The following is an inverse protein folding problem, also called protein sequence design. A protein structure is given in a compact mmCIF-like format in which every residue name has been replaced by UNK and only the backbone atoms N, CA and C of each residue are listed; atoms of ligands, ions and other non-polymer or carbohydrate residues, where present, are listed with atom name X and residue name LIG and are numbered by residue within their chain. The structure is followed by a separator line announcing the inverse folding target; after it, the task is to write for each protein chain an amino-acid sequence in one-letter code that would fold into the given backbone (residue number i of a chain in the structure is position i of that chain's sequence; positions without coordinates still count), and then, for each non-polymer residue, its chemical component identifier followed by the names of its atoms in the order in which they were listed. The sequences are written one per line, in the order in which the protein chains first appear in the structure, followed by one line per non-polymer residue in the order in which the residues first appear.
data_IF_052558672483
#
_entry.id   IF_052558672483
#
_cell.length_a   1.000
_cell.length_b   1.000
_cell.length_c   1.000
_cell.angle_alpha   90.00
_cell.angle_beta   90.00
_cell.angle_gamma   90.00
#
_symmetry.space_group_name_H-M   'P 1'
#
loop_
_entity.id
_entity.type
_entity.pdbx_description
1 polymer ?
#
# COMPACT_ATOMS: atom_id res chain seq x y z
N UNK A 1 59.33 38.29 24.77
CA UNK A 1 59.43 36.84 25.86
C UNK A 1 57.72 37.02 26.88
N UNK A 2 56.69 36.55 26.67
CA UNK A 2 55.60 36.28 27.04
C UNK A 2 54.68 35.69 27.00
N UNK A 3 54.50 34.57 26.64
CA UNK A 3 53.06 33.97 26.10
C UNK A 3 51.81 34.39 27.03
N UNK A 4 50.48 34.77 26.26
CA UNK A 4 49.37 34.30 27.17
C UNK A 4 48.46 33.62 26.06
N UNK A 5 48.60 32.54 26.44
CA UNK A 5 47.52 31.82 25.66
C UNK A 5 45.67 32.22 25.59
N UNK A 6 45.07 32.53 25.06
CA UNK A 6 43.55 32.36 25.06
C UNK A 6 42.93 30.74 24.45
N UNK A 7 42.73 30.13 25.66
CA UNK A 7 42.28 28.67 25.30
C UNK A 7 40.66 28.87 24.58
N UNK A 8 40.99 28.37 23.12
CA UNK A 8 39.58 28.57 22.45
C UNK A 8 38.85 27.05 22.95
N UNK A 9 37.96 27.31 23.57
CA UNK A 9 36.96 26.02 23.62
C UNK A 9 36.02 26.02 22.19
N UNK A 10 36.65 24.94 21.21
CA UNK A 10 36.10 24.37 20.34
C UNK A 10 35.04 23.65 20.80
N UNK A 11 34.08 23.66 20.24
CA UNK A 11 32.37 22.87 21.18
C UNK A 11 32.58 21.95 19.61
N UNK A 12 32.94 21.03 19.92
CA UNK A 12 32.70 19.84 19.10
C UNK A 12 31.49 19.07 19.45
N UNK A 13 30.23 19.91 18.70
CA UNK A 13 28.97 18.88 18.26
C UNK A 13 29.12 17.50 17.44
N UNK A 14 29.51 16.68 18.62
CA UNK A 14 29.31 15.55 18.21
C UNK A 14 27.83 14.82 17.94
N UNK A 15 27.68 14.96 16.57
CA UNK A 15 26.59 14.47 16.38
C UNK A 15 26.88 13.08 16.16
N UNK A 16 26.11 12.37 17.51
CA UNK A 16 26.31 10.98 17.58
C UNK A 16 25.11 10.41 16.77
N UNK A 17 25.78 9.61 16.18
CA UNK A 17 24.83 8.56 15.06
C UNK A 17 23.48 8.42 15.01
N UNK A 18 22.51 8.99 14.32
CA UNK A 18 20.96 8.48 14.54
C UNK A 18 21.31 6.59 14.50
N UNK A 19 20.13 6.24 15.43
CA UNK A 19 20.10 4.50 15.43
C UNK A 19 19.80 4.06 14.25
N UNK A 20 20.68 2.97 13.74
CA UNK A 20 20.28 2.29 12.37
C UNK A 20 18.43 1.60 12.88
N UNK A 21 17.80 2.38 11.94
CA UNK A 21 16.64 2.00 11.79
C UNK A 21 16.49 0.12 11.80
N UNK A 22 16.40 -0.52 12.72
CA UNK A 22 16.17 -2.10 12.92
C UNK A 22 15.43 -2.33 11.57
N UNK A 23 16.03 -3.66 10.60
CA UNK A 23 14.69 -4.10 9.96
C UNK A 23 13.50 -4.86 10.53
N UNK A 24 12.62 -4.72 9.35
CA UNK A 24 11.31 -4.93 9.83
C UNK A 24 11.04 -6.04 10.76
N UNK A 25 10.27 -5.91 11.65
CA UNK A 25 10.28 -7.05 12.70
C UNK A 25 8.87 -8.51 12.29
N UNK A 26 8.63 -7.99 10.87
CA UNK A 26 7.07 -8.09 10.34
C UNK A 26 7.93 -9.28 9.46
N UNK A 27 9.08 -8.99 8.78
CA UNK A 27 9.76 -9.82 7.88
C UNK A 27 10.50 -11.22 8.30
N UNK A 28 10.89 -10.85 9.63
CA UNK A 28 11.33 -12.08 10.54
C UNK A 28 10.42 -12.86 10.59
N UNK A 29 9.14 -12.38 11.00
CA UNK A 29 7.81 -13.56 11.60
C UNK A 29 7.28 -14.47 10.36
N UNK A 30 7.19 -13.80 9.14
CA UNK A 30 6.90 -14.74 8.24
C UNK A 30 8.11 -15.43 7.45
N UNK A 31 9.17 -14.77 7.05
CA UNK A 31 10.77 -15.12 6.77
C UNK A 31 9.85 -15.76 5.41
N UNK A 32 8.95 -15.26 4.54
CA UNK A 32 8.36 -15.62 3.52
C UNK A 32 7.37 -17.08 3.54
N UNK A 33 7.38 -17.23 4.46
CA UNK A 33 6.48 -18.94 4.70
C UNK A 33 5.43 -18.62 5.74
N UNK A 34 4.51 -19.72 6.40
CA UNK A 34 4.00 -19.22 7.28
C UNK A 34 4.80 -19.09 8.47
N UNK A 35 4.19 -18.15 9.38
CA UNK A 35 4.98 -17.89 10.70
C UNK A 35 4.72 -19.04 11.62
N UNK A 36 5.38 -18.72 13.04
CA UNK A 36 4.66 -19.65 13.85
C UNK A 36 3.25 -19.94 14.18
N UNK A 37 2.58 -20.96 13.76
CA UNK A 37 1.16 -21.92 13.87
C UNK A 37 0.70 -20.67 15.25
N UNK A 38 0.91 -20.96 15.99
CA UNK A 38 0.59 -20.16 18.07
C UNK A 38 0.41 -19.56 17.78
N UNK A 39 0.79 -18.43 16.54
CA UNK A 39 0.68 -17.02 17.18
C UNK A 39 -0.54 -16.10 16.38
N UNK A 40 -0.67 -16.95 15.27
CA UNK A 40 -2.18 -16.80 14.45
C UNK A 40 -3.18 -17.41 14.96
N UNK A 41 -2.75 -19.08 15.22
CA UNK A 41 -3.74 -19.77 15.55
C UNK A 41 -4.03 -20.33 17.33
N UNK A 42 -5.22 -21.15 17.90
CA UNK A 42 -5.60 -21.66 19.38
C UNK A 42 -4.80 -22.85 18.90
N UNK A 43 -4.28 -23.05 19.67
CA UNK A 43 -3.80 -24.76 20.40
C UNK A 43 -5.00 -25.53 20.99
N UNK A 44 -5.69 -27.05 20.65
CA UNK A 44 -6.38 -27.24 20.92
C UNK A 44 -6.70 -28.23 22.38
N UNK A 45 -5.44 -27.61 23.01
CA UNK A 45 -5.30 -27.84 24.21
C UNK A 45 -5.07 -26.87 24.91
N UNK A 46 -6.44 -26.18 25.73
CA UNK A 46 -6.36 -25.05 26.66
C UNK A 46 -6.30 -25.64 27.81
N UNK A 47 -5.79 -26.66 28.57
CA UNK A 47 -5.67 -27.60 29.81
C UNK A 47 -4.67 -27.57 30.54
N UNK A 48 -3.55 -27.10 29.87
CA UNK A 48 -2.69 -27.90 31.29
C UNK A 48 -1.38 -26.36 31.37
N UNK A 49 -1.47 -25.57 31.40
CA UNK A 49 -0.64 -24.51 31.95
C UNK A 49 -1.82 -23.43 32.88
N UNK A 50 -2.42 -23.57 33.97
CA UNK A 50 -3.03 -22.05 34.44
C UNK A 50 -3.10 -20.50 34.29
N UNK A 51 -2.50 -20.62 33.03
CA UNK A 51 -2.58 -19.45 32.71
C UNK A 51 -3.56 -19.18 31.69
N UNK A 52 -4.69 -18.79 32.64
CA UNK A 52 -5.88 -18.39 32.44
C UNK A 52 -5.13 -17.10 30.97
N UNK A 53 -6.42 -17.19 29.72
CA UNK A 53 -6.28 -15.92 28.89
C UNK A 53 -5.59 -14.46 29.84
N UNK A 54 -4.63 -13.94 29.42
CA UNK A 54 -3.94 -13.22 30.08
C UNK A 54 -3.22 -12.29 29.07
N UNK A 55 -3.12 -11.36 28.83
CA UNK A 55 -3.75 -10.20 29.65
C UNK A 55 -3.95 -9.34 28.28
N UNK A 56 -4.99 -8.81 28.19
CA UNK A 56 -5.25 -7.69 27.25
C UNK A 56 -6.95 -7.77 27.32
N UNK A 57 -7.79 -7.34 28.49
CA UNK A 57 -8.72 -6.97 29.01
C UNK A 57 -10.16 -7.32 28.00
N UNK A 58 -9.86 -8.15 27.18
CA UNK A 58 -11.17 -9.00 26.49
C UNK A 58 -11.18 -10.08 26.73
N UNK A 59 -11.92 -9.87 28.07
CA UNK A 59 -12.86 -11.20 28.54
C UNK A 59 -13.58 -11.80 27.37
N UNK A 60 -13.11 -12.82 26.71
CA UNK A 60 -13.78 -14.17 26.38
C UNK A 60 -14.95 -13.03 25.03
N UNK A 61 -14.54 -12.32 24.51
CA UNK A 61 -14.90 -12.09 23.56
C UNK A 61 -14.93 -12.45 22.06
N UNK A 62 -15.18 -13.67 21.76
CA UNK A 62 -15.44 -13.70 20.09
C UNK A 62 -14.12 -14.71 19.71
N UNK A 63 -13.66 -15.41 20.57
CA UNK A 63 -12.62 -16.60 20.23
C UNK A 63 -13.72 -17.51 19.90
N UNK A 64 -13.44 -18.04 18.63
CA UNK A 64 -14.47 -18.90 17.71
C UNK A 64 -13.41 -19.90 18.14
N UNK A 65 -13.54 -20.50 19.57
CA UNK A 65 -13.87 -21.80 19.83
C UNK A 65 -14.97 -22.54 18.92
N UNK A 66 -15.69 -22.56 17.52
CA UNK A 66 -16.46 -23.36 16.87
C UNK A 66 -16.21 -25.29 17.46
N UNK A 67 -17.13 -25.37 17.81
CA UNK A 67 -17.03 -27.11 17.69
C UNK A 67 -17.76 -27.27 16.48
N UNK A 68 -17.16 -26.64 15.65
CA UNK A 68 -17.85 -27.25 14.27
C UNK A 68 -17.31 -26.72 12.88
N UNK A 69 -16.03 -27.42 13.04
CA UNK A 69 -14.74 -27.78 11.61
C UNK A 69 -14.75 -25.51 11.61
N UNK A 70 -14.45 -24.49 11.99
CA UNK A 70 -13.79 -23.73 11.68
C UNK A 70 -12.34 -23.11 12.45
N UNK A 71 -11.59 -22.14 11.30
CA UNK A 71 -10.34 -22.22 11.71
C UNK A 71 -10.07 -21.67 13.11
N UNK A 72 -9.35 -22.57 13.58
CA UNK A 72 -8.49 -22.30 15.06
C UNK A 72 -8.37 -20.89 15.34
N UNK A 73 -8.27 -19.52 15.33
CA UNK A 73 -7.69 -18.05 15.01
C UNK A 73 -7.58 -17.61 16.57
N UNK A 74 -6.64 -17.00 16.51
CA UNK A 74 -6.79 -15.96 17.62
C UNK A 74 -7.63 -14.60 17.87
N UNK A 75 -7.67 -14.48 16.18
CA UNK A 75 -9.03 -13.51 16.30
C UNK A 75 -10.58 -13.59 16.30
N UNK A 76 -11.30 -12.72 16.34
CA UNK A 76 -12.79 -13.57 15.68
C UNK A 76 -13.01 -13.59 14.02
N UNK A 77 -12.26 -13.47 13.50
CA UNK A 77 -11.93 -13.36 12.15
C UNK A 77 -10.58 -13.43 11.62
N UNK A 78 -10.48 -14.29 10.24
CA UNK A 78 -9.02 -13.69 10.11
C UNK A 78 -8.07 -12.27 10.15
N UNK A 79 -8.74 -11.25 9.64
CA UNK A 79 -8.17 -10.02 9.58
C UNK A 79 -8.25 -9.61 10.93
N UNK A 80 -9.02 -9.92 12.04
CA UNK A 80 -8.82 -9.37 13.23
C UNK A 80 -7.61 -9.94 13.19
N UNK A 81 -7.58 -10.92 13.38
CA UNK A 81 -5.83 -12.00 13.67
C UNK A 81 -4.50 -11.73 13.35
N UNK A 82 -4.81 -11.09 12.09
CA UNK A 82 -3.64 -10.15 11.43
C UNK A 82 -3.55 -8.77 12.17
N UNK A 83 -4.72 -8.35 12.32
CA UNK A 83 -4.42 -6.58 12.56
C UNK A 83 -3.98 -6.43 14.32
N UNK A 84 -4.03 -7.74 15.25
CA UNK A 84 -3.37 -8.15 16.44
C UNK A 84 -1.47 -7.60 16.49
N UNK A 85 -1.11 -7.52 15.35
CA UNK A 85 0.11 -7.01 14.90
C UNK A 85 0.53 -6.01 14.24
N UNK A 86 -0.71 -5.96 13.18
CA UNK A 86 -0.34 -5.20 11.96
C UNK A 86 -1.37 -4.17 11.95
N UNK A 87 -2.29 -3.70 12.88
CA UNK A 87 -2.57 -2.08 13.49
C UNK A 87 -1.42 -1.36 13.90
N UNK A 88 -1.06 -0.51 14.04
CA UNK A 88 -0.02 0.24 14.86
C UNK A 88 -0.69 0.55 15.86
N UNK A 89 0.09 0.35 16.78
CA UNK A 89 -0.55 0.81 18.47
C UNK A 89 -0.80 1.90 18.65
N UNK A 90 -1.94 1.95 19.79
CA UNK A 90 -2.02 2.92 20.13
C UNK A 90 -1.34 4.28 20.25
N UNK A 91 -1.39 5.73 20.04
CA UNK A 91 -0.39 6.76 20.07
C UNK A 91 0.61 6.65 18.92
N UNK A 92 0.32 5.49 18.44
CA UNK A 92 1.72 5.62 17.08
C UNK A 92 1.52 7.22 16.19
N UNK A 93 2.39 7.97 16.24
CA UNK A 93 1.88 9.59 15.55
C UNK A 93 3.00 9.39 14.20
N UNK A 94 4.04 8.44 13.94
CA UNK A 94 4.37 8.53 12.84
C UNK A 94 4.92 6.57 11.94
N UNK A 95 4.77 6.63 10.48
CA UNK A 95 4.97 5.68 9.92
C UNK A 95 5.95 4.63 10.60
N UNK A 96 5.99 3.59 11.10
CA UNK A 96 6.76 2.75 11.63
C UNK A 96 6.52 1.21 10.98
N UNK A 97 7.45 0.67 10.46
CA UNK A 97 7.72 -0.61 10.32
C UNK A 97 6.62 -1.57 9.35
N UNK A 98 5.69 -2.44 9.64
CA UNK A 98 4.71 -3.07 8.83
C UNK A 98 3.16 -2.76 9.21
N UNK A 99 3.50 -1.72 9.82
CA UNK A 99 1.60 -1.36 10.37
C UNK A 99 1.29 -1.01 8.91
N UNK A 100 -0.14 -1.61 8.78
CA UNK A 100 -1.11 -1.54 7.80
C UNK A 100 -2.04 -0.37 8.00
N UNK A 101 -2.52 -0.48 9.36
CA UNK A 101 -3.76 0.64 9.90
C UNK A 101 -3.36 1.55 10.76
N UNK A 102 -3.78 2.40 10.98
CA UNK A 102 -3.56 2.95 12.12
C UNK A 102 -4.65 3.02 13.44
N UNK A 103 -4.38 3.26 14.46
CA UNK A 103 -5.75 3.47 15.65
C UNK A 103 -5.68 4.78 16.10
N UNK A 104 -4.65 5.31 16.03
CA UNK A 104 -5.19 6.99 16.43
C UNK A 104 -5.82 7.65 15.37
N UNK A 105 -6.99 7.37 15.72
CA UNK A 105 -7.96 8.34 14.22
C UNK A 105 -8.87 9.20 15.23
N UNK A 106 -9.08 10.49 14.75
CA UNK A 106 -9.77 11.25 15.60
C UNK A 106 -9.90 12.80 14.71
N UNK A 107 -11.58 13.39 14.58
CA UNK A 107 -11.17 14.57 14.00
C UNK A 107 -10.32 15.54 14.01
N UNK A 108 -9.76 16.23 12.46
CA UNK A 108 -8.72 16.36 12.01
C UNK A 108 -7.28 15.84 12.13
N UNK A 109 -7.34 14.14 12.52
CA UNK A 109 -6.30 13.03 12.18
C UNK A 109 -6.37 12.64 11.32
N UNK A 110 -5.61 12.38 10.34
CA UNK A 110 -4.88 10.96 9.35
C UNK A 110 -4.73 10.16 10.08
N UNK A 111 -4.94 9.15 9.55
CA UNK A 111 -4.14 7.22 9.20
C UNK A 111 -2.35 8.05 9.13
N UNK A 112 -1.24 7.10 10.10
CA UNK A 112 0.08 7.86 10.23
C UNK A 112 0.45 6.54 9.05
N UNK A 113 0.39 5.16 8.64
CA UNK A 113 0.92 4.67 8.38
C UNK A 113 1.07 5.16 6.60
N UNK A 114 2.56 4.67 5.96
CA UNK A 114 2.26 5.25 4.81
C UNK A 114 3.10 4.39 3.56
N UNK A 115 2.69 3.05 4.10
CA UNK A 115 2.75 2.16 3.15
C UNK A 115 2.40 1.81 1.76
N UNK A 116 3.84 1.74 0.50
CA UNK A 116 2.64 1.70 -1.04
C UNK A 116 1.31 0.84 -1.17
N UNK A 117 0.41 0.09 -0.14
CA UNK A 117 -0.75 -0.15 -0.22
C UNK A 117 -1.99 0.68 0.32
N UNK A 118 -1.41 1.54 1.60
CA UNK A 118 -1.93 2.82 2.11
C UNK A 118 -2.83 1.96 3.36
N UNK A 119 -3.11 2.57 4.19
CA UNK A 119 -3.78 2.85 5.74
C UNK A 119 -5.23 2.33 5.89
N UNK A 120 -5.41 1.26 6.04
CA UNK A 120 -7.00 1.07 6.30
C UNK A 120 -7.91 1.64 7.62
N UNK A 121 -7.01 2.52 7.77
CA UNK A 121 -7.74 3.72 9.12
C UNK A 121 -8.18 4.90 8.13
N UNK A 122 -7.99 5.04 6.75
CA UNK A 122 -9.08 6.14 5.99
C UNK A 122 -10.15 5.18 5.77
N UNK A 123 -10.47 3.88 6.31
CA UNK A 123 -11.89 3.58 5.92
C UNK A 123 -12.91 3.83 6.97
N UNK A 124 -12.36 4.79 8.12
CA UNK A 124 -13.05 5.15 8.95
C UNK A 124 -12.94 6.52 8.64
N UNK A 125 -12.91 6.97 8.02
CA UNK A 125 -12.31 8.58 8.38
C UNK A 125 -14.02 8.81 7.03
N UNK A 126 -14.80 9.92 7.78
CA UNK A 126 -16.00 10.06 6.74
C UNK A 126 -15.81 11.57 6.84
N UNK A 127 -15.94 12.40 5.75
CA UNK A 127 -16.13 13.86 5.02
C UNK A 127 -17.39 14.43 5.09
N UNK A 128 -17.68 15.43 5.44
CA UNK A 128 -18.92 16.01 4.70
C UNK A 128 -18.43 17.59 4.88
N UNK A 129 -19.29 17.79 3.98
CA UNK A 129 -19.31 19.38 3.41
C UNK A 129 -20.28 19.99 2.71
N UNK A 130 -20.45 21.31 2.55
CA UNK A 130 -21.77 22.23 2.05
C UNK A 130 -21.28 22.70 0.36
N UNK A 131 -20.86 22.01 -0.69
CA UNK A 131 -20.91 22.47 -1.93
C UNK A 131 -21.22 24.20 -2.33
N UNK A 132 -20.92 24.77 -3.16
CA UNK A 132 -20.82 26.02 -3.59
C UNK A 132 -22.28 26.06 -3.86
N UNK A 133 -22.74 24.78 -4.11
CA UNK A 133 -24.73 24.90 -5.04
C UNK A 133 -25.37 24.61 -3.97
N UNK A 134 -24.84 24.95 -2.43
CA UNK A 134 -25.80 24.26 -1.47
C UNK A 134 -25.84 23.59 -0.59
N UNK A 135 -25.69 21.93 -1.82
CA UNK A 135 -25.53 20.56 -1.93
C UNK A 135 -25.05 19.82 -0.36
N UNK A 136 -25.85 19.15 0.44
CA UNK A 136 -24.60 18.20 1.28
C UNK A 136 -23.87 17.01 0.74
N UNK A 137 -22.69 17.51 0.75
CA UNK A 137 -21.80 16.27 0.26
C UNK A 137 -21.13 15.47 1.37
N UNK A 138 -20.84 14.36 0.79
CA UNK A 138 -20.25 13.48 1.43
C UNK A 138 -19.29 12.31 0.92
N UNK A 139 -18.08 12.41 1.55
CA UNK A 139 -17.06 11.33 1.05
C UNK A 139 -16.83 10.34 2.33
N UNK A 140 -17.76 8.98 1.88
CA UNK A 140 -17.64 8.02 3.43
C UNK A 140 -16.87 7.03 3.10
N UNK A 141 -16.12 7.11 4.61
CA UNK A 141 -14.69 5.42 4.82
C UNK A 141 -15.25 4.78 3.98
N UNK A 142 -16.19 4.14 3.71
CA UNK A 142 -16.61 2.59 2.66
C UNK A 142 -16.34 2.86 1.68
N UNK A 143 -16.08 4.30 1.23
CA UNK A 143 -15.90 4.38 -0.35
C UNK A 143 -13.76 4.40 -0.18
N UNK A 144 -12.97 4.48 0.57
CA UNK A 144 -11.96 5.17 0.39
C UNK A 144 -10.73 3.79 0.28
N UNK A 145 -11.20 2.35 0.03
CA UNK A 145 -10.78 1.29 0.26
C UNK A 145 -11.27 -0.22 0.29
N UNK A 146 -10.79 -1.19 0.56
CA UNK A 146 -11.55 -2.28 0.49
C UNK A 146 -11.88 -2.58 1.64
N UNK A 147 -13.10 -2.79 2.07
CA UNK A 147 -13.37 -2.51 3.70
C UNK A 147 -13.31 -4.44 3.93
N UNK A 148 -12.29 -4.58 4.58
CA UNK A 148 -12.03 -6.09 4.93
C UNK A 148 -13.22 -6.14 6.07
N UNK A 149 -13.44 -7.18 6.50
CA UNK A 149 -14.34 -8.00 7.87
C UNK A 149 -12.91 -7.74 9.13
N UNK A 150 -13.06 -7.10 9.83
CA UNK A 150 -12.22 -7.29 10.73
C UNK A 150 -12.95 -6.70 12.26
N UNK A 151 -14.08 -7.66 12.95
CA UNK A 151 -15.45 -7.06 13.47
C UNK A 151 -14.63 -6.51 15.48
N UNK A 152 -13.28 -7.36 15.88
CA UNK A 152 -12.11 -6.50 16.84
C UNK A 152 -11.84 -5.42 16.52
N UNK A 153 -11.79 -4.38 15.46
CA UNK A 153 -11.24 -3.42 14.71
C UNK A 153 -12.32 -2.50 14.06
N UNK A 154 -13.52 -3.15 14.44
CA UNK A 154 -14.46 -2.10 13.99
C UNK A 154 -14.51 -1.38 12.52
N UNK A 155 -13.99 -2.78 11.58
CA UNK A 155 -13.82 -2.84 10.36
C UNK A 155 -15.18 -3.76 9.25
N UNK A 156 -16.42 -3.66 8.84
CA UNK A 156 -17.09 -3.63 8.85
C UNK A 156 -17.31 -4.15 7.09
N UNK A 157 -17.96 -4.75 6.61
CA UNK A 157 -17.83 -4.95 4.95
C UNK A 157 -18.16 -3.73 4.04
N UNK A 158 -18.43 -3.59 3.37
CA UNK A 158 -18.92 -2.78 2.11
C UNK A 158 -20.60 -2.98 2.14
N UNK A 159 -21.04 -1.30 2.74
CA UNK A 159 -22.90 -2.11 2.48
C UNK A 159 -22.93 -0.89 1.28
N UNK A 160 -22.28 -0.50 0.58
CA UNK A 160 -22.52 -0.04 -1.01
C UNK A 160 -22.22 -1.06 -1.85
N UNK A 161 -20.93 -1.41 -2.04
CA UNK A 161 -20.49 -2.53 -2.67
C UNK A 161 -20.49 -3.67 -2.31
N UNK A 162 -21.94 -4.67 -2.29
CA UNK A 162 -21.81 -6.04 -1.87
C UNK A 162 -21.00 -7.01 -2.47
N UNK A 163 -20.66 -6.59 -3.88
CA UNK A 163 -19.39 -7.34 -4.37
C UNK A 163 -18.51 -6.75 -5.40
N UNK A 164 -17.33 -7.33 -5.56
CA UNK A 164 -16.20 -6.95 -6.14
C UNK A 164 -16.71 -6.56 -7.49
N UNK A 165 -16.61 -4.78 -8.07
CA UNK A 165 -17.27 -4.02 -9.17
C UNK A 165 -16.64 -5.24 -10.28
N UNK A 166 -17.35 -5.27 -11.29
CA UNK A 166 -16.99 -6.31 -12.36
C UNK A 166 -16.67 -7.85 -12.35
N UNK A 167 -16.64 -8.69 -11.33
CA UNK A 167 -16.73 -9.75 -10.57
C UNK A 167 -17.86 -10.00 -9.57
N UNK A 168 -17.77 -11.07 -8.88
CA UNK A 168 -18.74 -11.89 -8.07
C UNK A 168 -18.29 -12.11 -6.40
N UNK A 169 -16.99 -12.03 -6.29
CA UNK A 169 -16.49 -11.72 -4.94
C UNK A 169 -17.25 -11.07 -4.06
N UNK A 170 -17.62 -11.65 -2.63
CA UNK A 170 -18.53 -10.80 -1.85
C UNK A 170 -17.93 -9.97 -0.64
N UNK A 171 -18.22 -8.73 -0.91
CA UNK A 171 -17.50 -7.90 0.01
C UNK A 171 -17.38 -8.69 1.43
N UNK A 172 -18.74 -9.19 1.86
CA UNK A 172 -18.89 -9.49 3.51
C UNK A 172 -17.95 -10.34 3.39
N UNK A 173 -17.19 -11.37 2.46
CA UNK A 173 -15.97 -11.80 2.90
C UNK A 173 -14.94 -11.41 2.38
N UNK A 174 -14.82 -10.08 2.58
CA UNK A 174 -13.33 -9.88 2.32
C UNK A 174 -12.41 -9.63 3.19
N UNK A 175 -11.54 -10.50 3.68
CA UNK A 175 -10.14 -10.46 4.95
C UNK A 175 -8.76 -10.35 4.16
N UNK A 176 -8.08 -10.40 5.17
CA UNK A 176 -6.60 -10.21 4.69
C UNK A 176 -6.25 -11.49 4.22
N UNK A 177 -6.61 -12.21 4.44
CA UNK A 177 -6.49 -13.72 3.51
C UNK A 177 -7.13 -14.28 2.69
N UNK A 178 -7.70 -13.00 2.09
CA UNK A 178 -8.44 -13.07 0.60
C UNK A 178 -7.81 -12.96 -0.54
N UNK A 179 -6.62 -12.05 -0.19
CA UNK A 179 -5.47 -11.78 -0.88
C UNK A 179 -4.14 -12.41 -0.94
N UNK A 180 -4.13 -12.10 0.40
CA UNK A 180 -2.65 -12.51 0.85
C UNK A 180 -3.20 -14.54 1.55
N UNK A 181 -1.88 -15.02 1.03
CA UNK A 181 -2.11 -16.25 1.10
C UNK A 181 -0.91 -16.65 2.76
N UNK A 182 -1.92 -17.06 3.81
CA UNK A 182 -1.11 -16.67 5.51
C UNK A 182 -0.04 -17.86 5.38
N UNK A 183 -0.33 -18.82 4.50
CA UNK A 183 0.84 -20.04 5.15
C UNK A 183 2.23 -19.82 3.87
N UNK A 184 2.02 -19.18 3.07
CA UNK A 184 3.38 -18.36 2.03
C UNK A 184 3.60 -20.15 1.39
N UNK A 185 2.34 -20.55 0.73
CA UNK A 185 2.71 -21.47 0.13
C UNK A 185 3.11 -21.36 -1.66
N UNK A 186 2.80 -20.05 -2.08
CA UNK A 186 3.06 -19.38 -3.22
C UNK A 186 4.81 -19.34 -3.32
N UNK A 187 5.76 -20.00 -4.14
CA UNK A 187 7.13 -19.78 -3.89
C UNK A 187 7.58 -19.70 -5.47
N UNK A 188 9.01 -18.59 -5.41
CA UNK A 188 9.71 -18.48 -6.95
C UNK A 188 10.49 -19.13 -6.76
N UNK A 189 11.29 -19.68 -7.53
CA UNK A 189 12.31 -21.37 -7.67
C UNK A 189 13.30 -19.97 -8.86
N UNK A 190 14.39 -20.33 -8.89
CA UNK A 190 15.81 -19.95 -9.57
C UNK A 190 15.21 -19.63 -10.68
N UNK A 191 14.51 -20.40 -11.64
CA UNK A 191 14.05 -20.36 -13.02
C UNK A 191 12.88 -18.84 -13.34
N UNK A 192 12.55 -18.21 -12.23
CA UNK A 192 11.39 -17.30 -11.76
C UNK A 192 10.06 -17.98 -11.79
N UNK A 193 9.85 -19.43 -11.99
CA UNK A 193 8.54 -20.08 -11.70
C UNK A 193 7.81 -20.03 -10.59
N UNK A 194 6.49 -19.80 -10.96
CA UNK A 194 5.55 -20.11 -9.55
C UNK A 194 5.03 -21.30 -8.90
N UNK A 195 5.51 -21.93 -7.60
CA UNK A 195 4.85 -23.03 -7.81
C UNK A 195 4.32 -23.15 -6.11
N UNK A 196 3.21 -24.12 -5.78
CA UNK A 196 2.84 -24.59 -4.61
C UNK A 196 3.89 -25.50 -3.94
N UNK A 197 4.45 -26.39 -4.32
CA UNK A 197 5.74 -27.68 -4.50
C UNK A 197 7.05 -26.90 -4.86
N UNK A 198 7.91 -27.94 -4.16
CA UNK A 198 9.32 -27.20 -4.64
C UNK A 198 10.33 -27.10 -2.95
N UNK A 199 11.12 -26.60 -3.28
CA UNK A 199 12.75 -26.54 -2.66
C UNK A 199 11.63 -25.51 -1.22
N UNK A 200 12.17 -25.93 0.13
CA UNK A 200 11.18 -24.86 1.08
C UNK A 200 12.12 -23.33 0.94
N UNK A 201 10.82 -22.55 1.17
CA UNK A 201 11.25 -21.20 1.35
C UNK A 201 12.33 -20.77 2.04
N UNK A 202 13.22 -20.13 1.67
CA UNK A 202 14.69 -19.34 2.42
C UNK A 202 13.96 -18.20 3.24
N UNK A 203 13.08 -17.38 2.59
CA UNK A 203 13.21 -16.03 2.96
C UNK A 203 12.08 -15.31 1.98
N UNK A 204 11.67 -14.24 2.27
CA UNK A 204 10.48 -13.28 1.66
C UNK A 204 11.18 -12.87 0.32
N UNK A 205 10.51 -13.00 -1.11
CA UNK A 205 10.86 -12.67 -2.24
C UNK A 205 10.37 -10.87 -2.94
N UNK A 206 10.37 -10.31 -1.36
CA UNK A 206 9.65 -8.54 -1.67
C UNK A 206 10.92 -7.68 -1.99
N UNK A 207 11.58 -7.67 -0.94
CA UNK A 207 12.64 -6.60 -0.76
C UNK A 207 13.77 -6.58 -1.89
N UNK A 208 14.88 -5.79 -1.58
CA UNK A 208 15.83 -5.20 -2.49
C UNK A 208 16.68 -5.93 -1.66
N UNK A 209 16.86 -6.21 -0.43
CA UNK A 209 17.99 -7.27 0.38
C UNK A 209 17.85 -8.84 0.25
N UNK A 210 16.61 -8.97 -0.43
CA UNK A 210 16.05 -10.67 -0.32
C UNK A 210 16.88 -11.11 -1.16
N UNK A 211 17.52 -12.47 -0.53
CA UNK A 211 18.25 -13.42 -1.02
C UNK A 211 17.62 -13.92 -2.20
N UNK A 212 17.93 -14.13 -3.27
CA UNK A 212 17.73 -15.18 -4.78
C UNK A 212 17.84 -16.67 -3.87
N UNK A 213 16.37 -16.97 -4.70
CA UNK A 213 16.03 -18.20 -4.79
C UNK A 213 17.64 -19.34 -5.81
N UNK A 214 17.98 -20.43 -4.84
CA UNK A 214 18.58 -21.03 -5.55
C UNK A 214 18.12 -22.92 -5.80
N UNK A 215 19.58 -23.51 -6.65
CA UNK A 215 18.71 -24.65 -6.58
C UNK A 215 18.34 -25.68 -5.22
N UNK A 216 18.73 -24.93 -4.15
CA UNK A 216 18.32 -25.57 -3.24
C UNK A 216 17.04 -25.27 -2.05
N UNK A 217 16.80 -23.62 -2.26
CA UNK A 217 15.29 -22.72 -1.59
C UNK A 217 15.07 -22.11 -2.79
N UNK A 218 13.55 -21.95 -2.45
CA UNK A 218 12.84 -20.83 -2.93
C UNK A 218 12.40 -19.69 -2.51
N UNK A 219 12.28 -18.61 -3.24
CA UNK A 219 11.89 -17.61 -2.34
C UNK A 219 10.24 -17.18 -1.97
N UNK A 220 8.78 -16.93 -1.35
CA UNK A 220 8.00 -16.27 -0.92
C UNK A 220 7.75 -15.68 -2.24
N UNK A 221 6.96 -15.61 -3.13
CA UNK A 221 6.20 -14.38 -3.48
C UNK A 221 6.09 -12.81 -2.97
N UNK A 222 6.09 -11.93 -3.93
CA UNK A 222 5.71 -10.57 -3.72
C UNK A 222 4.53 -10.07 -2.40
N UNK A 223 4.91 -9.93 -1.38
CA UNK A 223 4.01 -9.78 -0.15
C UNK A 223 3.10 -11.12 0.07
N UNK A 224 3.72 -12.20 0.13
CA UNK A 224 2.81 -13.35 -0.29
C UNK A 224 1.60 -13.20 -0.63
N UNK A 225 1.65 -12.95 -1.54
CA UNK A 225 0.17 -12.86 -2.56
C UNK A 225 -0.12 -13.92 -2.76
N UNK A 226 -1.61 -14.39 -2.70
CA UNK A 226 -2.07 -15.58 -3.60
C UNK A 226 -2.09 -15.88 -4.66
N UNK A 227 -1.69 -16.92 -5.22
CA UNK A 227 -1.46 -17.22 -6.83
C UNK A 227 -2.73 -18.14 -7.21
N UNK A 228 -2.16 -18.54 -8.69
CA UNK A 228 -3.67 -19.05 -9.32
C UNK A 228 -3.77 -20.34 -8.69
N UNK A 229 -5.01 -21.04 -8.84
CA UNK A 229 -5.75 -22.03 -8.13
C UNK A 229 -5.80 -21.66 -6.59
N UNK A 230 -5.61 -20.17 -6.11
CA UNK A 230 -5.94 -20.01 -4.36
C UNK A 230 -7.51 -19.53 -4.33
N UNK A 231 -8.01 -20.45 -3.45
CA UNK A 231 -9.22 -20.09 -3.07
C UNK A 231 -9.35 -20.08 -1.92
N UNK A 232 -9.94 -19.23 -1.02
CA UNK A 232 -10.23 -19.57 1.23
C UNK A 232 -11.39 -20.68 1.31
N UNK A 233 -10.82 -21.54 2.18
CA UNK A 233 -11.38 -22.44 2.01
C UNK A 233 -12.87 -22.34 2.91
N UNK A 234 -13.20 -21.15 3.72
CA UNK A 234 -14.37 -20.84 4.71
C UNK A 234 -14.98 -20.40 4.01
N UNK A 235 -14.98 -19.61 2.38
CA UNK A 235 -16.07 -18.75 1.66
C UNK A 235 -16.14 -19.44 0.10
N UNK A 236 -17.01 -19.21 -0.69
CA UNK A 236 -17.09 -19.52 -2.12
C UNK A 236 -16.28 -18.54 -2.76
N UNK A 237 -15.31 -18.23 -2.33
CA UNK A 237 -14.49 -17.58 -3.21
C UNK A 237 -14.40 -17.62 -4.58
N UNK A 238 -13.95 -16.58 -5.38
CA UNK A 238 -13.18 -16.59 -6.59
C UNK A 238 -11.88 -17.56 -6.67
N UNK A 239 -12.32 -18.77 -7.45
CA UNK A 239 -10.24 -18.92 -7.67
C UNK A 239 -9.82 -18.51 -8.50
N UNK A 240 -8.22 -18.31 -7.99
CA UNK A 240 -7.37 -16.96 -8.41
C UNK A 240 -7.05 -17.62 -9.81
N UNK A 241 -6.92 -17.18 -11.25
CA UNK A 241 -6.57 -17.82 -12.39
C UNK A 241 -5.10 -17.05 -12.57
N UNK A 242 -4.59 -15.77 -12.31
CA UNK A 242 -3.40 -15.39 -12.80
C UNK A 242 -2.15 -15.44 -11.39
N UNK A 243 -1.38 -15.26 -11.54
CA UNK A 243 -0.17 -15.44 -10.73
C UNK A 243 -0.04 -14.35 -9.93
N UNK A 244 0.71 -14.36 -8.75
CA UNK A 244 1.07 -13.39 -7.81
C UNK A 244 2.14 -12.34 -8.63
N UNK A 245 2.28 -11.10 -9.08
CA UNK A 245 2.70 -10.09 -9.44
C UNK A 245 3.99 -10.33 -9.55
N UNK A 246 5.37 -10.31 -10.12
CA UNK A 246 6.64 -9.70 -9.93
C UNK A 246 6.41 -7.63 -9.73
N UNK A 247 7.35 -8.12 -8.95
CA UNK A 247 7.52 -6.65 -7.85
C UNK A 247 8.49 -6.87 -7.07
N UNK A 248 9.38 -5.70 -6.56
CA UNK A 248 10.72 -5.59 -5.16
C UNK A 248 9.71 -4.26 -4.83
N UNK A 249 10.00 -4.49 -3.29
CA UNK A 249 9.95 -3.36 -2.49
C UNK A 249 10.92 -2.57 -1.86
N UNK A 250 11.80 -1.57 -1.45
CA UNK A 250 12.45 -1.05 -0.76
C UNK A 250 12.25 -2.02 0.79
N UNK A 251 12.89 -1.98 1.32
CA UNK A 251 12.83 -2.71 2.66
C UNK A 251 12.41 -1.25 3.52
N UNK A 252 12.90 -0.56 3.42
CA UNK A 252 12.43 0.92 4.45
C UNK A 252 11.14 1.34 3.26
N UNK A 253 10.33 0.86 3.22
CA UNK A 253 8.33 1.06 2.95
C UNK A 253 7.74 1.92 3.34
N UNK A 254 7.36 1.59 4.44
CA UNK A 254 6.58 2.90 5.43
C UNK A 254 7.25 3.98 6.32
N UNK A 255 6.77 4.93 5.20
CA UNK A 255 7.56 6.05 5.57
C UNK A 255 7.21 7.47 4.58
N UNK A 256 6.86 8.87 5.46
CA UNK A 256 7.10 9.66 4.52
C UNK A 256 8.12 10.61 3.19
N UNK A 257 7.33 10.83 2.55
CA UNK A 257 7.90 11.00 0.71
C UNK A 257 8.07 12.65 0.67
N UNK A 258 7.98 13.35 2.13
CA UNK A 258 8.56 14.49 2.27
C UNK A 258 10.31 14.83 1.58
N UNK A 259 10.86 14.24 1.45
CA UNK A 259 12.14 14.04 0.80
C UNK A 259 12.47 13.49 -0.48
N UNK A 260 12.01 12.22 -0.86
CA UNK A 260 12.36 11.44 -1.55
C UNK A 260 11.05 10.10 -1.56
N UNK A 261 10.58 9.75 -2.65
CA UNK A 261 9.93 8.75 -3.35
C UNK A 261 9.94 7.16 -2.40
N UNK A 262 8.62 6.55 -2.34
CA UNK A 262 9.25 4.95 -2.04
C UNK A 262 8.75 4.63 -3.23
N UNK A 263 10.05 4.13 -4.23
CA UNK A 263 9.82 3.43 -5.29
C UNK A 263 9.70 2.05 -5.19
N UNK A 264 8.75 1.31 -5.36
CA UNK A 264 8.27 0.01 -5.48
C UNK A 264 8.44 -0.37 -7.26
N UNK A 265 9.61 -1.27 -6.98
CA UNK A 265 9.52 -1.71 -8.81
C UNK A 265 8.30 -2.87 -8.75
N UNK A 266 7.54 -2.01 -9.94
CA UNK A 266 6.45 -3.22 -10.25
C UNK A 266 7.11 -3.58 -11.35
N UNK A 267 7.21 -5.09 -11.71
CA UNK A 267 7.73 -5.67 -13.24
C UNK A 267 6.34 -6.15 -13.70
N UNK A 268 5.75 -6.73 -13.50
CA UNK A 268 4.53 -7.39 -14.59
C UNK A 268 3.14 -8.10 -13.63
N UNK A 269 1.92 -8.26 -14.13
CA UNK A 269 1.15 -9.18 -13.41
C UNK A 269 0.28 -8.51 -12.31
N UNK A 270 0.18 -7.41 -12.00
CA UNK A 270 -0.24 -6.77 -11.50
C UNK A 270 -1.68 -6.24 -11.27
N UNK A 271 -2.21 -6.03 -12.29
CA UNK A 271 -3.04 -5.93 -13.45
C UNK A 271 -3.78 -6.83 -12.90
N UNK A 272 -3.10 -8.16 -13.63
CA UNK A 272 -3.59 -9.27 -14.34
C UNK A 272 -4.17 -9.93 -12.58
N UNK A 273 -3.46 -9.83 -11.37
CA UNK A 273 -3.80 -10.43 -10.02
C UNK A 273 -4.57 -9.40 -9.85
N UNK A 274 -5.20 -8.31 -9.73
CA UNK A 274 -6.58 -7.67 -9.50
C UNK A 274 -7.46 -8.05 -9.99
N UNK A 275 -7.52 -8.58 -11.72
CA UNK A 275 -8.68 -9.30 -12.47
C UNK A 275 -8.97 -10.79 -11.78
N UNK A 276 -7.95 -11.24 -10.52
CA UNK A 276 -8.85 -12.63 -9.90
C UNK A 276 -9.62 -12.20 -9.20
N UNK A 277 -10.50 -10.85 -8.85
CA UNK A 277 -11.83 -10.92 -8.18
C UNK A 277 -12.55 -9.74 -9.11
N UNK A 278 -11.32 -8.84 -9.87
CA UNK A 278 -12.44 -7.66 -10.97
C UNK A 278 -12.47 -8.35 -12.34
N UNK A 279 -12.70 -9.10 -12.48
CA UNK A 279 -12.43 -9.68 -14.29
C UNK A 279 -13.40 -8.93 -15.50
N UNK A 280 -13.79 -8.02 -15.16
CA UNK A 280 -14.48 -7.35 -16.27
C UNK A 280 -14.18 -5.96 -16.16
N UNK A 281 -13.04 -5.18 -15.02
CA UNK A 281 -12.83 -3.99 -14.55
C UNK A 281 -11.49 -3.61 -15.90
N UNK A 282 -11.07 -4.38 -16.60
CA UNK A 282 -10.02 -4.01 -17.92
C UNK A 282 -9.62 -5.33 -18.19
N UNK A 283 -9.71 -5.67 -19.17
CA UNK A 283 -9.60 -6.65 -20.50
C UNK A 283 -7.96 -6.25 -20.91
N UNK A 284 -6.89 -8.07 -20.83
CA UNK A 284 -5.68 -7.96 -21.21
C UNK A 284 -5.83 -7.89 -22.68
N UNK A 285 -7.01 -8.08 -23.76
CA UNK A 285 -6.74 -8.28 -24.94
C UNK A 285 -7.01 -7.00 -25.48
N UNK A 286 -7.13 -5.94 -25.04
CA UNK A 286 -7.35 -4.52 -26.14
C UNK A 286 -8.40 -3.56 -24.82
N UNK A 287 -8.10 -2.53 -25.83
CA UNK A 287 -8.80 -1.47 -25.38
C UNK A 287 -10.19 -1.33 -25.52
N UNK A 288 -11.24 -1.52 -24.62
CA UNK A 288 -12.44 -1.23 -25.24
C UNK A 288 -12.46 -0.02 -25.08
N UNK A 289 -13.02 1.01 -25.59
CA UNK A 289 -13.34 2.42 -26.23
C UNK A 289 -13.39 3.32 -25.04
N UNK A 290 -14.36 2.34 -24.10
CA UNK A 290 -14.80 3.17 -22.76
C UNK A 290 -14.06 2.82 -21.52
N UNK A 291 -13.02 2.02 -21.85
CA UNK A 291 -12.22 1.69 -20.28
C UNK A 291 -10.76 2.28 -20.38
N UNK A 292 -10.00 2.83 -19.19
CA UNK A 292 -8.52 3.37 -19.06
C UNK A 292 -7.88 1.69 -19.33
N UNK A 293 -6.91 1.89 -20.30
CA UNK A 293 -6.22 0.57 -20.09
C UNK A 293 -5.35 0.22 -18.95
N UNK A 294 -5.44 -1.13 -18.65
CA UNK A 294 -4.34 -1.47 -17.22
C UNK A 294 -3.66 -2.98 -17.50
N UNK A 295 -2.31 -3.75 -17.36
CA UNK A 295 -1.87 -4.69 -17.52
C UNK A 295 -0.76 -5.08 -18.60
N UNK A 296 -0.54 -6.05 -18.89
CA UNK A 296 1.03 -6.29 -18.97
C UNK A 296 0.94 -5.88 -20.98
N UNK A 297 -0.74 -5.58 -20.96
CA UNK A 297 -0.62 -5.35 -22.88
C UNK A 297 -1.15 -3.94 -23.01
N UNK A 298 -1.01 -3.19 -21.64
CA UNK A 298 -1.11 -1.67 -21.73
C UNK A 298 -0.17 -1.45 -21.98
N UNK A 299 0.45 -1.01 -22.69
CA UNK A 299 1.95 -0.12 -23.22
C UNK A 299 2.13 1.52 -23.03
N UNK A 300 2.27 2.11 -22.53
CA UNK A 300 2.73 3.38 -22.80
C UNK A 300 3.23 3.70 -24.42
N UNK A 301 2.28 4.79 -24.85
CA UNK A 301 2.76 4.90 -26.00
C UNK A 301 4.19 5.64 -26.36
N UNK A 302 4.52 6.54 -27.17
CA UNK A 302 5.74 7.28 -27.07
C UNK A 302 5.55 8.37 -26.79
N UNK A 303 4.42 9.20 -27.02
CA UNK A 303 3.93 10.01 -26.29
C UNK A 303 3.61 10.43 -25.03
N UNK A 304 3.06 9.28 -24.53
CA UNK A 304 2.70 9.00 -23.06
C UNK A 304 4.23 8.93 -22.40
N UNK A 305 4.33 7.64 -22.91
CA UNK A 305 6.27 8.28 -22.55
C UNK A 305 7.23 9.28 -22.38
N UNK A 306 6.87 10.45 -23.42
CA UNK A 306 7.61 11.36 -23.32
C UNK A 306 6.32 12.37 -22.61
N UNK A 307 5.67 12.53 -21.88
CA UNK A 307 4.67 13.22 -21.26
C UNK A 307 5.36 13.10 -20.00
N UNK A 308 5.05 11.47 -19.68
CA UNK A 308 5.68 11.24 -18.30
C UNK A 308 6.76 11.86 -18.00
N UNK A 309 8.02 11.52 -19.07
CA UNK A 309 9.32 11.76 -18.45
C UNK A 309 9.35 13.36 -18.36
N UNK A 310 8.83 14.40 -19.14
CA UNK A 310 9.12 15.86 -19.19
C UNK A 310 8.29 16.09 -17.90
N UNK A 311 6.87 15.65 -17.82
CA UNK A 311 5.82 16.65 -16.91
C UNK A 311 6.40 16.51 -15.32
N UNK A 312 6.94 17.67 -14.57
CA UNK A 312 7.43 18.11 -13.80
C UNK A 312 6.03 18.38 -13.00
N UNK A 313 5.47 19.54 -13.13
CA UNK A 313 4.13 19.63 -12.59
C UNK A 313 3.32 20.79 -13.74
N UNK A 314 1.89 20.81 -12.98
CA UNK A 314 1.18 21.63 -14.05
C UNK A 314 2.11 23.12 -14.67
N UNK A 315 1.77 22.81 -16.14
CA UNK A 315 2.30 23.93 -17.00
C UNK A 315 4.21 23.86 -17.20
N UNK A 316 4.22 22.78 -16.65
CA UNK A 316 5.64 22.70 -16.70
C UNK A 316 6.14 21.12 -17.20
N UNK A 317 7.27 21.11 -18.41
CA UNK A 317 7.61 19.93 -19.27
C UNK A 317 8.76 19.99 -19.41
N UNK A 318 9.28 20.95 -18.51
CA UNK A 318 10.91 20.37 -18.13
C UNK A 318 11.92 19.51 -18.00
N UNK A 319 11.01 18.22 -17.93
CA UNK A 319 11.67 17.34 -16.64
C UNK A 319 12.25 16.31 -17.93
N UNK A 320 13.15 15.30 -17.19
CA UNK A 320 13.79 14.30 -17.87
C UNK A 320 13.92 13.24 -17.04
N UNK A 321 13.63 11.85 -18.21
CA UNK A 321 13.46 10.65 -17.59
C UNK A 321 14.31 10.38 -16.28
N UNK A 322 15.68 10.54 -16.28
CA UNK A 322 16.34 9.98 -15.07
C UNK A 322 15.85 10.42 -14.24
N UNK A 323 14.49 11.46 -13.65
CA UNK A 323 14.33 11.74 -12.57
C UNK A 323 12.94 12.23 -12.90
N UNK A 324 12.03 11.42 -13.41
CA UNK A 324 10.71 11.76 -13.59
C UNK A 324 10.02 11.10 -12.84
N UNK A 325 10.28 10.03 -12.18
CA UNK A 325 9.74 8.81 -11.54
C UNK A 325 8.85 9.29 -10.44
N UNK A 326 7.30 8.91 -10.41
CA UNK A 326 6.40 9.36 -9.02
C UNK A 326 6.48 8.29 -8.24
N UNK A 327 5.97 7.92 -6.84
CA UNK A 327 4.98 7.26 -6.41
C UNK A 327 3.71 7.76 -6.39
N UNK A 328 2.91 8.38 -6.72
CA UNK A 328 1.87 8.73 -6.56
C UNK A 328 1.07 8.47 -8.28
N UNK A 329 2.22 8.41 -9.35
CA UNK A 329 1.64 7.61 -10.43
C UNK A 329 2.94 6.31 -10.95
N UNK A 330 2.47 5.72 -10.29
CA UNK A 330 4.00 4.91 -10.23
C UNK A 330 3.36 4.06 -11.88
N UNK A 331 4.12 2.72 -12.45
CA UNK A 331 4.13 2.42 -13.91
C UNK A 331 4.70 0.82 -13.28
N UNK A 332 3.82 -0.20 -14.54
CA UNK A 332 4.99 -1.43 -14.41
C UNK A 332 5.94 -1.40 -15.32
N UNK A 333 7.08 -2.09 -15.17
CA UNK A 333 8.38 -1.72 -16.01
C UNK A 333 8.05 -2.64 -17.35
N UNK A 334 7.35 -4.00 -16.87
CA UNK A 334 7.30 -5.02 -18.28
C UNK A 334 8.73 -5.90 -18.13
N UNK A 335 8.80 -6.02 -17.36
CA UNK A 335 9.71 -7.28 -17.02
C UNK A 335 9.46 -8.10 -15.97
N UNK A 336 10.07 -9.06 -15.68
CA UNK A 336 9.92 -10.04 -14.55
C UNK A 336 11.20 -10.21 -14.28
N UNK A 337 12.28 -9.70 -14.67
CA UNK A 337 13.61 -9.82 -14.02
C UNK A 337 14.20 -9.17 -13.02
N UNK A 338 13.98 -9.72 -12.00
CA UNK A 338 14.23 -9.27 -10.52
C UNK A 338 15.74 -9.04 -10.23
N UNK A 339 16.66 -9.14 -10.89
CA UNK A 339 18.12 -8.03 -10.60
C UNK A 339 17.84 -6.98 -11.25
N UNK A 340 16.97 -6.74 -12.14
CA UNK A 340 16.80 -5.25 -12.64
C UNK A 340 15.80 -4.45 -11.74
N UNK A 341 14.70 -5.47 -11.07
CA UNK A 341 13.72 -5.00 -10.02
C UNK A 341 14.62 -4.55 -8.59
N UNK A 342 15.21 -5.16 -8.54
CA UNK A 342 16.28 -4.71 -7.01
C UNK A 342 16.79 -3.60 -7.26
N UNK A 343 17.40 -3.27 -8.52
CA UNK A 343 18.43 -2.40 -8.74
C UNK A 343 17.46 -1.02 -8.84
N UNK A 344 16.30 -1.20 -9.07
CA UNK A 344 15.52 0.04 -9.11
C UNK A 344 14.67 0.34 -7.86
N UNK A 345 13.99 -0.22 -7.56
CA UNK A 345 13.79 -0.14 -6.25
C UNK A 345 14.29 0.25 -4.81
N UNK A 346 13.97 1.71 -4.40
CA UNK A 346 14.56 2.11 -3.80
C UNK A 346 13.94 3.33 -2.68
N UNK A 347 14.23 3.79 -1.62
CA UNK A 347 13.61 5.12 -0.48
C UNK A 347 14.14 6.00 -0.67
N UNK A 348 15.68 6.28 -1.05
CA UNK A 348 16.53 7.35 -0.89
C UNK A 348 16.78 7.95 -2.10
N UNK A 349 15.98 8.13 -3.30
CA UNK A 349 15.79 8.46 -4.35
C UNK A 349 17.21 8.44 -5.09
N UNK A 350 18.05 7.43 -5.24
CA UNK A 350 18.77 6.94 -6.02
C UNK A 350 19.10 6.22 -7.24
N UNK A 351 17.33 5.95 -7.50
CA UNK A 351 16.90 5.65 -8.93
C UNK A 351 15.43 6.52 -9.17
N UNK A 352 15.33 7.51 -9.82
CA UNK A 352 14.46 8.44 -9.49
C UNK A 352 14.17 8.46 -11.52
N UNK A 353 14.29 6.98 -12.32
CA UNK A 353 14.27 7.18 -13.43
C UNK A 353 12.54 6.73 -13.94
N UNK A 354 12.31 7.64 -15.15
CA UNK A 354 10.95 7.26 -15.23
C UNK A 354 10.72 6.22 -16.08
N UNK A 355 9.48 6.30 -17.22
CA UNK A 355 9.49 4.88 -17.88
C UNK A 355 10.06 5.06 -19.08
N UNK A 356 10.21 3.72 -19.92
CA UNK A 356 10.73 3.94 -20.87
C UNK A 356 9.55 3.04 -22.22
N UNK A 357 10.04 2.73 -23.16
CA UNK A 357 9.40 1.68 -24.27
C UNK A 357 8.29 0.32 -23.94
N UNK A 358 9.35 0.34 -22.92
CA UNK A 358 8.73 -1.28 -22.48
C UNK A 358 7.51 -1.39 -21.41
N UNK A 359 7.51 0.23 -20.75
CA UNK A 359 6.53 0.19 -19.25
C UNK A 359 5.30 0.18 -19.98
N UNK A 360 4.18 -0.17 -19.00
CA UNK A 360 2.93 -0.13 -18.72
C UNK A 360 2.33 0.03 -18.19
N UNK A 361 0.72 0.62 -17.91
CA UNK A 361 -0.64 1.19 -16.99
C UNK A 361 -0.43 -0.10 -16.24
N UNK A 362 -0.40 0.24 -14.92
CA UNK A 362 -1.66 -0.98 -13.94
C UNK A 362 -2.25 -0.64 -13.30
N UNK A 363 -3.33 -1.22 -12.47
CA UNK A 363 -4.29 -1.00 -11.71
C UNK A 363 -4.21 0.26 -10.59
N UNK A 364 -2.85 -0.30 -10.21
CA UNK A 364 -2.27 0.34 -9.34
C UNK A 364 -1.01 2.09 -9.42
N UNK A 365 -1.51 1.87 -10.28
CA UNK A 365 -0.47 3.75 -11.40
C UNK A 365 -1.73 4.42 -10.61
N UNK A 366 -2.86 4.45 -11.02
CA UNK A 366 -4.04 5.62 -10.10
C UNK A 366 -4.49 4.89 -8.79
N UNK A 367 -4.61 3.60 -8.36
CA UNK A 367 -4.84 3.10 -7.74
C UNK A 367 -4.02 2.50 -6.02
N UNK A 368 -4.48 2.97 -4.95
CA UNK A 368 -3.91 2.39 -3.43
C UNK A 368 -4.41 1.15 -2.89
N UNK A 369 -3.66 -0.50 -3.15
CA UNK A 369 -3.96 -2.20 -3.15
C UNK A 369 -4.98 -1.77 -1.74
N UNK A 370 -4.61 -1.50 -0.83
CA UNK A 370 -5.43 -1.37 0.47
C UNK A 370 -6.53 -0.25 0.99
N UNK A 371 -6.06 1.36 0.79
CA UNK A 371 -6.85 2.10 1.08
C UNK A 371 -6.18 3.57 0.92
N UNK A 372 -6.63 4.66 0.39
CA UNK A 372 -6.59 5.93 0.35
C UNK A 372 -7.39 6.88 1.01
N UNK A 373 -6.84 8.32 1.28
CA UNK A 373 -7.82 8.82 1.92
C UNK A 373 -8.86 9.79 0.79
N UNK A 374 -8.94 9.05 -0.62
CA UNK A 374 -9.77 9.68 -1.89
C UNK A 374 -10.58 8.37 -2.09
N UNK A 375 -12.12 9.04 -2.46
CA UNK A 375 -13.13 8.27 -2.55
C UNK A 375 -12.76 7.43 -3.67
N UNK A 376 -12.99 6.16 -4.04
CA UNK A 376 -12.48 5.22 -4.96
C UNK A 376 -11.01 5.09 -4.76
N UNK A 377 -10.27 4.89 -3.96
CA UNK A 377 -8.72 4.33 -3.55
C UNK A 377 -8.12 4.93 -4.63
N UNK A 378 -8.44 6.08 -4.89
CA UNK A 378 -7.17 6.78 -5.95
C UNK A 378 -5.78 7.41 -4.94
N UNK A 379 -4.76 7.84 -5.82
CA UNK A 379 -3.42 8.19 -4.72
C UNK A 379 -3.94 9.74 -4.92
N UNK A 380 -4.69 10.27 -5.59
CA UNK A 380 -4.66 12.00 -5.36
C UNK A 380 -6.48 11.97 -5.90
N UNK A 381 -6.92 13.14 -5.47
CA UNK A 381 -8.49 13.92 -5.54
C UNK A 381 -8.66 13.80 -6.95
N UNK A 382 -9.52 12.65 -7.57
CA UNK A 382 -9.90 12.76 -8.85
C UNK A 382 -11.52 13.57 -9.18
N UNK A 383 -11.91 14.26 -7.79
CA UNK A 383 -13.33 15.09 -7.60
C UNK A 383 -13.16 16.49 -7.76
N UNK A 384 -11.78 16.84 -7.31
CA UNK A 384 -11.46 18.59 -7.38
C UNK A 384 -10.59 19.03 -8.80
N UNK A 385 -10.73 20.29 -8.77
CA UNK A 385 -10.00 21.09 -9.95
C UNK A 385 -8.55 21.12 -9.44
N UNK A 386 -8.48 21.29 -8.38
CA UNK A 386 -6.92 21.50 -7.81
C UNK A 386 -6.54 20.67 -6.94
N UNK A 387 -5.70 20.32 -6.77
CA UNK A 387 -4.50 19.45 -5.39
C UNK A 387 -4.03 20.15 -4.77
N UNK A 388 -3.46 21.56 -5.16
CA UNK A 388 -2.54 22.39 -4.68
C UNK A 388 -3.06 23.62 -4.93
N UNK A 389 -3.45 24.66 -4.42
CA UNK A 389 -3.79 25.93 -4.74
C UNK A 389 -3.06 27.27 -3.85
N UNK A 390 -2.71 28.03 -4.75
CA UNK A 390 -1.50 29.00 -3.75
C UNK A 390 -0.39 28.63 -3.33
N UNK A 391 0.23 27.11 -3.49
CA UNK A 391 1.13 26.37 -3.25
C UNK A 391 0.93 26.01 -2.09
N UNK A 392 -0.37 25.72 -1.33
CA UNK A 392 -0.55 25.07 -0.41
C UNK A 392 -2.04 23.79 -0.65
N UNK A 393 -1.94 22.90 -0.20
CA UNK A 393 -2.83 21.85 0.11
C UNK A 393 -3.98 22.71 0.49
N UNK A 394 -5.46 22.04 -0.16
CA UNK A 394 -7.00 22.19 0.37
C UNK A 394 -7.20 21.76 1.87
N UNK A 395 -7.84 22.81 2.96
CA UNK A 395 -8.48 22.60 3.69
C UNK A 395 -9.06 23.37 4.52
N UNK A 396 -10.03 22.99 5.07
CA UNK A 396 -10.93 23.78 5.72
C UNK A 396 -10.87 25.06 6.72
N UNK A 397 -9.17 24.41 7.38
CA UNK A 397 -8.53 25.30 8.46
C UNK A 397 -7.44 26.45 7.51
N UNK A 398 -7.26 26.48 6.14
CA UNK A 398 -6.41 27.32 5.96
C UNK A 398 -7.11 28.13 4.73
N UNK A 399 -8.26 28.63 4.69
CA UNK A 399 -9.20 29.03 3.34
C UNK A 399 -9.55 28.96 2.13
N UNK A 400 -8.79 27.35 1.79
CA UNK A 400 -9.30 26.64 0.89
C UNK A 400 -11.03 26.50 0.29
N UNK A 401 -11.33 26.83 -1.32
CA UNK A 401 -12.67 26.11 -1.59
C UNK A 401 -13.06 25.28 -1.00
N UNK A 402 -14.33 25.27 -0.43
CA UNK A 402 -14.89 24.11 0.10
C UNK A 402 -14.83 22.73 -0.70
N UNK A 403 -15.28 23.06 -2.20
CA UNK A 403 -15.04 21.85 -3.31
C UNK A 403 -13.69 21.19 -3.21
N UNK A 404 -13.01 22.01 -2.84
CA UNK A 404 -11.22 21.47 -3.21
C UNK A 404 -11.12 21.01 -1.34
N UNK A 405 -11.21 21.40 -0.87
CA UNK A 405 -10.69 20.88 0.83
C UNK A 405 -11.62 19.77 1.31
N UNK A 406 -13.25 19.80 0.56
CA UNK A 406 -14.05 18.43 1.12
C UNK A 406 -14.01 17.77 2.04
N UNK A 407 -14.12 18.77 3.22
CA UNK A 407 -14.53 18.68 4.47
C UNK A 407 -12.52 18.21 5.55
N UNK A 408 -11.41 18.02 4.88
CA UNK A 408 -10.33 17.62 5.10
C UNK A 408 -9.57 19.29 5.79
N UNK A 409 -8.65 18.84 6.57
CA UNK A 409 -8.19 19.80 7.29
C UNK A 409 -6.58 19.79 5.72
N UNK A 410 -5.56 20.87 5.43
CA UNK A 410 -4.43 20.59 5.20
C UNK A 410 -3.63 19.45 6.02
N UNK A 411 -3.35 19.15 6.76
CA UNK A 411 -2.48 18.34 7.63
C UNK A 411 -3.17 16.80 6.88
N UNK A 412 -4.59 16.49 7.13
CA UNK A 412 -5.51 15.26 5.98
C UNK A 412 -4.93 14.84 5.08
N UNK A 413 -5.18 16.51 4.52
CA UNK A 413 -5.08 16.12 2.74
C UNK A 413 -3.29 16.01 2.30
N UNK A 414 -2.50 16.39 3.07
CA UNK A 414 -1.00 16.34 3.27
C UNK A 414 -0.74 14.96 3.40
N UNK A 415 -1.10 14.52 4.42
CA UNK A 415 -1.16 12.46 4.15
C UNK A 415 -1.40 12.07 3.75
N UNK A 416 -2.81 12.51 2.43
CA UNK A 416 -3.16 11.72 1.44
C UNK A 416 -2.09 11.26 0.38
N UNK A 417 -1.00 12.67 0.36
CA UNK A 417 -0.27 12.67 -0.62
C UNK A 417 1.21 11.87 0.60
N UNK A 418 1.48 10.99 1.38
CA UNK A 418 2.30 11.08 2.16
C UNK A 418 3.61 11.67 2.83
N UNK A 419 3.08 12.99 3.23
CA UNK A 419 3.62 13.79 3.42
C UNK A 419 4.43 14.69 2.61
N UNK A 420 4.03 14.20 1.39
CA UNK A 420 4.98 15.28 0.24
C UNK A 420 4.71 16.64 0.65
N UNK A 421 5.80 17.86 0.28
CA UNK A 421 5.44 19.17 0.86
C UNK A 421 4.77 19.66 -0.67
N UNK A 422 3.82 20.70 -0.56
CA UNK A 422 2.90 21.36 -1.44
C UNK A 422 4.00 22.14 -2.62
N UNK A 423 5.22 22.10 -2.47
CA UNK A 423 6.35 22.83 -2.81
C UNK A 423 6.76 22.07 -4.12
N UNK A 424 6.35 20.79 -4.02
CA UNK A 424 7.00 19.67 -4.80
C UNK A 424 6.15 19.75 -6.56
N UNK A 425 4.77 20.38 -6.08
CA UNK A 425 3.76 20.94 -7.25
C UNK A 425 3.46 22.12 -7.79
N UNK A 426 3.31 22.43 -9.01
CA UNK A 426 2.69 23.44 -9.16
C UNK A 426 1.83 24.63 -8.16
N UNK A 427 2.18 26.17 -8.24
CA UNK A 427 1.40 26.50 -7.84
C UNK A 427 -0.62 26.58 -7.50
N UNK A 428 -0.51 26.21 -8.22
CA UNK A 428 -2.08 25.75 -8.86
C UNK A 428 -1.36 24.49 -9.50
N UNK A 429 -1.71 23.11 -8.98
CA UNK A 429 -1.49 21.85 -9.37
C UNK A 429 -3.16 21.27 -9.47
N UNK A 430 -3.18 20.99 -11.17
CA UNK A 430 -4.09 20.02 -11.32
C UNK A 430 -4.07 18.41 -11.14
N UNK A 431 -5.08 18.10 -11.59
CA UNK A 431 -5.08 16.30 -11.49
C UNK A 431 -3.54 15.63 -12.07
N UNK A 432 -3.21 14.98 -11.04
CA UNK A 432 -1.87 13.92 -11.52
C UNK A 432 -2.31 13.47 -12.57
N UNK A 433 -3.04 12.68 -13.70
CA UNK A 433 -3.70 12.00 -14.67
C UNK A 433 -2.55 13.14 -15.75
N UNK A 434 -2.16 14.16 -15.66
CA UNK A 434 -1.38 14.67 -16.10
C UNK A 434 0.23 14.63 -16.68
N UNK A 435 0.58 13.57 -15.23
CA UNK A 435 1.63 13.47 -15.55
C UNK A 435 1.84 12.61 -16.92
N UNK A 436 1.14 11.58 -17.29
CA UNK A 436 0.87 10.73 -18.58
C UNK A 436 0.18 11.83 -20.22
N UNK A 437 -0.27 12.65 -19.54
CA UNK A 437 -1.86 13.08 -20.63
C UNK A 437 -1.30 14.87 -20.95
N UNK A 438 -0.74 15.29 -20.49
CA UNK A 438 0.01 17.01 -20.35
C UNK A 438 -1.49 17.93 -20.36
N UNK A 439 -2.18 17.43 -20.24
CA UNK A 439 -4.27 17.77 -19.97
C UNK A 439 -4.07 19.31 -19.16
N UNK A 440 -3.12 20.22 -18.82
CA UNK A 440 -2.99 21.18 -17.81
C UNK A 440 -3.63 22.65 -17.90
#
# INVERSE_FOLDING_TARGET
MAYLGAVVFILSLVITGLPAQSANAAESFHSGSAGKCEECHLSARNDETGDAAAANGAAARGAVGSRNGKVMLRGSDPSSTCLRCHEAPQGAMQPQGHFVSSSNLGAGLAPTQLTPGGDFGWLRKNFQWQAKDGGNERSSGDRHGHNIVAADYSYAADGTLRTAPGGTFQSANLSCTSCHDPHGRYRRDVNGTISTTGPAVGGSGSYTSSADPDSFSSVSTYRMLAGKGYQQKWSSGAAFMADPPAAVAPVTYNRSEASTDTRVAYGSGMSEWCQNCHSSIHKSDGMRASQHPAGNNARLSADTTYNYNFYVASGNLSGKQDTAYTSMVPFEMGTDDYTVLKQVANSNGSNASGPDGSANVMCLSCHRAHASGWDSMTRWNTKSTMLVANGRYPGIDNGASVDDAQGRTEAETRKTFYDRPASRYALYQRSLCNKCHAKD
#
